data_IF_705335117922
#
_entry.id   IF_705335117922
#
_cell.length_a   1.000
_cell.length_b   1.000
_cell.length_c   1.000
_cell.angle_alpha   90.00
_cell.angle_beta   90.00
_cell.angle_gamma   90.00
#
_symmetry.space_group_name_H-M   'P 1'
#
loop_
_entity.id
_entity.type
_entity.pdbx_description
1 polymer ?
#
# COMPACT_ATOMS: atom_id res chain seq x y z
N UNK A 1 -10.30 16.00 20.36
CA UNK A 1 -10.88 14.87 19.56
C UNK A 1 -9.84 13.74 18.93
N UNK A 2 -9.51 12.95 19.46
CA UNK A 2 -8.71 11.78 18.95
C UNK A 2 -9.47 10.98 17.70
N UNK A 3 -9.34 11.54 16.06
CA UNK A 3 -9.67 10.89 15.62
C UNK A 3 -8.58 9.49 15.23
N UNK A 4 -10.17 8.31 15.27
CA UNK A 4 -9.43 7.21 14.94
C UNK A 4 -9.39 7.03 13.26
N UNK A 5 -7.87 6.79 13.02
CA UNK A 5 -8.54 6.60 11.82
C UNK A 5 -8.95 4.79 11.55
N UNK A 6 -8.90 4.43 10.16
CA UNK A 6 -9.50 3.24 10.06
C UNK A 6 -9.02 2.96 8.79
N UNK A 7 -8.77 1.58 9.39
CA UNK A 7 -8.07 0.16 8.03
C UNK A 7 -9.39 -0.62 7.44
N UNK A 8 -9.76 -0.22 5.95
CA UNK A 8 -11.09 -0.76 5.94
C UNK A 8 -10.70 -1.55 4.35
N UNK A 9 -11.23 -3.09 4.76
CA UNK A 9 -11.15 -3.93 3.63
C UNK A 9 -13.08 -3.68 3.23
N UNK A 10 -12.91 -3.52 1.78
CA UNK A 10 -14.20 -3.27 1.41
C UNK A 10 -14.62 -4.93 0.29
N UNK A 11 -15.51 -5.59 0.40
CA UNK A 11 -15.26 -6.83 -0.70
C UNK A 11 -16.77 -7.32 -0.99
N UNK A 12 -16.92 -7.86 -2.35
CA UNK A 12 -18.01 -8.14 -2.48
C UNK A 12 -18.51 -9.24 -2.11
N UNK A 13 -17.51 -10.71 -1.77
CA UNK A 13 -17.52 -11.75 -1.02
C UNK A 13 -17.45 -11.43 0.55
N UNK A 14 -18.61 -12.46 0.84
CA UNK A 14 -18.48 -12.29 2.32
C UNK A 14 -17.39 -12.59 3.30
N UNK A 15 -17.31 -11.80 4.25
CA UNK A 15 -16.03 -11.22 5.08
C UNK A 15 -16.04 -12.91 6.05
N UNK A 16 -15.56 -13.82 6.04
CA UNK A 16 -15.50 -15.24 7.15
C UNK A 16 -15.41 -14.40 8.57
N UNK A 17 -13.90 -13.58 8.52
CA UNK A 17 -13.20 -13.33 9.30
C UNK A 17 -12.16 -12.09 8.94
N UNK A 18 -12.13 -11.19 10.19
CA UNK A 18 -11.42 -10.63 10.09
C UNK A 18 -10.84 -10.29 11.55
N UNK A 19 -9.37 -9.89 11.52
CA UNK A 19 -8.58 -10.32 12.45
C UNK A 19 -7.36 -8.63 12.62
N UNK A 20 -7.07 -8.05 13.47
CA UNK A 20 -5.77 -7.29 13.76
C UNK A 20 -4.64 -7.50 13.76
N UNK A 21 -3.78 -8.21 12.55
CA UNK A 21 -2.60 -8.23 13.10
C UNK A 21 -1.37 -8.08 13.71
N UNK A 22 -1.75 -6.58 13.42
CA UNK A 22 -0.71 -5.51 14.12
C UNK A 22 -1.01 -3.72 14.39
N UNK A 23 -1.47 -3.81 15.50
CA UNK A 23 -1.85 -2.34 15.88
C UNK A 23 -0.51 -1.09 15.56
N UNK A 24 -0.64 -0.28 14.74
CA UNK A 24 0.15 0.72 14.64
C UNK A 24 0.51 1.99 15.71
N UNK A 25 1.25 3.06 15.81
CA UNK A 25 1.25 3.86 16.69
C UNK A 25 0.82 5.44 16.26
N UNK A 26 0.19 5.86 15.41
CA UNK A 26 -0.77 6.73 14.49
C UNK A 26 -2.01 6.21 13.83
N UNK A 27 -2.44 7.57 13.75
CA UNK A 27 -4.01 7.48 12.88
C UNK A 27 -4.23 5.92 12.19
N UNK A 28 -3.52 5.71 11.30
CA UNK A 28 -3.81 4.76 10.44
C UNK A 28 -2.82 3.71 10.18
N UNK A 29 -1.81 3.68 11.12
CA UNK A 29 -1.07 2.46 11.25
C UNK A 29 -1.21 1.32 11.79
N UNK A 30 -1.15 0.09 10.84
CA UNK A 30 -1.37 -1.17 11.35
C UNK A 30 -1.53 -2.18 9.81
N UNK A 31 -1.87 -3.55 10.60
CA UNK A 31 -1.95 -4.24 9.45
C UNK A 31 -3.26 -5.56 9.67
N UNK A 32 -3.88 -5.72 9.13
CA UNK A 32 -5.66 -6.12 8.88
C UNK A 32 -5.63 -7.18 8.05
N UNK A 33 -5.79 -8.07 8.49
CA UNK A 33 -5.71 -9.78 7.56
C UNK A 33 -7.52 -9.70 7.23
N UNK A 34 -8.51 -10.08 6.11
CA UNK A 34 -9.50 -10.60 6.11
C UNK A 34 -9.41 -12.11 5.50
N UNK A 35 -10.40 -12.69 5.45
CA UNK A 35 -10.16 -14.06 5.33
C UNK A 35 -11.68 -13.62 4.39
N UNK A 36 -11.84 -13.97 2.81
CA UNK A 36 -13.32 -14.34 2.48
C UNK A 36 -13.50 -15.09 1.71
N UNK A 37 -14.72 -15.30 2.03
CA UNK A 37 -15.67 -16.91 0.78
C UNK A 37 -15.40 -16.52 -0.42
N UNK A 38 -15.21 -17.65 -0.90
CA UNK A 38 -14.91 -17.93 -2.75
C UNK A 38 -15.95 -18.06 -3.22
N UNK A 39 -16.93 -18.52 -3.16
CA UNK A 39 -18.34 -18.50 -3.37
C UNK A 39 -19.60 -17.90 -2.08
N UNK A 40 -21.00 -17.33 -3.18
CA UNK A 40 -21.94 -17.36 -2.43
C UNK A 40 -22.63 -18.36 -2.36
N UNK A 41 -23.39 -18.95 -1.35
CA UNK A 41 -23.52 -20.15 -0.84
C UNK A 41 -24.55 -20.37 -1.67
N UNK A 42 -25.19 -19.99 -3.12
CA UNK A 42 -26.31 -19.53 -3.42
C UNK A 42 -26.21 -20.51 -5.02
N UNK A 43 -24.90 -21.15 -5.38
CA UNK A 43 -24.96 -21.67 -6.66
C UNK A 43 -24.49 -23.30 -6.41
N UNK A 44 -25.39 -24.08 -7.21
CA UNK A 44 -24.98 -25.44 -6.79
C UNK A 44 -24.51 -26.49 -8.29
N UNK A 45 -23.76 -25.46 -9.25
CA UNK A 45 -22.84 -26.15 -10.23
C UNK A 45 -21.75 -26.55 -9.50
N UNK A 46 -20.92 -27.53 -10.10
CA UNK A 46 -19.77 -28.18 -9.68
C UNK A 46 -18.59 -27.40 -9.85
N UNK A 47 -18.26 -26.52 -8.83
CA UNK A 47 -17.94 -25.16 -8.84
C UNK A 47 -16.23 -25.48 -8.76
N UNK A 48 -15.71 -25.62 -9.63
CA UNK A 48 -13.96 -25.29 -10.10
C UNK A 48 -13.48 -25.05 -8.63
N UNK A 49 -12.37 -26.06 -8.43
CA UNK A 49 -11.86 -26.29 -7.50
C UNK A 49 -11.49 -24.92 -6.25
N UNK A 50 -11.11 -23.95 -7.33
CA UNK A 50 -10.84 -23.04 -6.39
C UNK A 50 -12.01 -22.01 -5.79
N UNK A 51 -12.83 -22.36 -5.98
CA UNK A 51 -14.46 -21.65 -5.32
C UNK A 51 -14.51 -22.17 -3.94
N UNK A 52 -13.11 -23.87 -3.86
CA UNK A 52 -13.62 -24.02 -2.31
C UNK A 52 -12.82 -23.53 -1.58
N UNK A 53 -11.66 -22.73 -2.00
CA UNK A 53 -10.37 -22.43 -1.27
C UNK A 53 -10.64 -20.83 -0.64
N UNK A 54 -10.56 -20.21 0.55
CA UNK A 54 -10.60 -18.99 0.83
C UNK A 54 -9.98 -18.08 0.28
N UNK A 55 -10.41 -16.28 0.26
CA UNK A 55 -8.78 -15.76 -0.09
C UNK A 55 -8.55 -15.16 1.18
N UNK A 56 -7.44 -15.20 1.23
CA UNK A 56 -7.32 -14.37 2.35
C UNK A 56 -6.39 -12.79 2.04
N UNK A 57 -6.96 -11.88 2.81
CA UNK A 57 -6.31 -10.37 2.10
C UNK A 57 -5.56 -9.63 3.53
N UNK A 58 -4.29 -9.42 3.04
CA UNK A 58 -3.52 -8.33 4.04
C UNK A 58 -3.88 -6.84 3.50
N UNK A 59 -4.31 -6.07 4.26
CA UNK A 59 -4.19 -4.81 4.07
C UNK A 59 -2.84 -4.14 4.89
N UNK A 60 -2.25 -3.57 4.48
CA UNK A 60 -1.02 -3.14 5.45
C UNK A 60 -0.81 -1.64 5.15
N UNK A 61 -0.50 -0.90 6.23
CA UNK A 61 -0.46 0.53 6.69
C UNK A 61 1.16 0.61 7.48
N UNK A 62 2.45 0.28 7.15
CA UNK A 62 3.26 0.68 7.58
C UNK A 62 3.65 2.17 8.24
N UNK A 63 4.44 2.21 8.95
CA UNK A 63 4.93 3.28 9.63
C UNK A 63 5.33 4.51 8.88
N UNK A 64 4.67 5.34 8.84
CA UNK A 64 5.46 6.36 7.74
C UNK A 64 6.11 7.81 8.04
N UNK A 65 6.18 8.81 7.13
CA UNK A 65 6.42 10.15 7.37
C UNK A 65 8.06 10.45 8.05
N UNK A 66 8.25 9.23 7.98
CA UNK A 66 10.09 9.51 7.07
C UNK A 66 10.84 11.06 6.88
N UNK A 67 10.45 11.22 5.81
CA UNK A 67 10.48 12.26 4.71
C UNK A 67 10.37 14.00 5.39
N UNK A 68 11.84 14.27 5.26
CA UNK A 68 12.43 15.68 6.25
C UNK A 68 12.64 15.65 7.36
N UNK A 69 12.57 14.37 8.06
CA UNK A 69 12.70 14.27 9.62
C UNK A 69 14.27 13.79 10.11
N UNK A 70 14.67 14.52 11.21
CA UNK A 70 15.85 14.52 11.73
C UNK A 70 16.14 12.81 11.49
N UNK A 71 17.51 12.79 11.50
CA UNK A 71 18.08 10.89 11.43
C UNK A 71 17.51 9.90 12.34
N UNK A 72 17.40 10.56 13.74
CA UNK A 72 17.00 9.67 14.73
C UNK A 72 15.45 9.12 14.85
N UNK A 73 14.33 10.22 14.39
CA UNK A 73 12.94 10.05 13.95
C UNK A 73 12.96 8.93 12.60
N UNK A 74 13.87 9.06 11.79
CA UNK A 74 13.88 8.39 10.58
C UNK A 74 14.54 7.13 11.03
N UNK A 75 15.03 6.72 11.85
CA UNK A 75 16.01 5.64 12.27
C UNK A 75 14.83 4.83 13.19
N UNK A 76 14.11 5.44 14.37
CA UNK A 76 13.00 5.06 14.97
C UNK A 76 11.51 4.10 14.21
N UNK A 77 11.22 5.47 13.45
CA UNK A 77 10.65 5.16 12.12
C UNK A 77 10.62 3.13 11.21
N UNK A 78 12.16 3.29 11.10
CA UNK A 78 12.35 2.33 10.59
C UNK A 78 12.30 1.46 11.40
N UNK A 79 13.03 1.32 12.23
CA UNK A 79 13.05 0.12 13.49
C UNK A 79 11.64 -0.53 13.85
N UNK A 80 10.39 0.59 13.49
CA UNK A 80 8.56 0.25 13.80
C UNK A 80 8.74 -0.75 12.62
N UNK A 81 8.71 -0.02 11.85
CA UNK A 81 8.62 -0.89 10.13
C UNK A 81 9.48 -2.51 10.18
N UNK A 82 10.43 -2.63 10.79
CA UNK A 82 10.84 -3.54 10.97
C UNK A 82 9.96 -4.54 11.68
N UNK A 83 9.42 -3.99 12.61
CA UNK A 83 8.74 -4.75 13.82
C UNK A 83 7.22 -5.40 13.45
N UNK A 84 6.60 -4.45 12.30
CA UNK A 84 5.66 -3.99 11.84
C UNK A 84 6.02 -5.73 10.54
N UNK A 85 6.81 -5.52 9.68
CA UNK A 85 6.97 -6.52 8.60
C UNK A 85 7.25 -7.96 9.17
N UNK A 86 7.79 -8.06 10.58
CA UNK A 86 7.87 -9.62 11.35
C UNK A 86 6.98 -9.58 11.88
N UNK A 87 5.90 -9.37 12.44
CA UNK A 87 4.62 -9.19 12.86
C UNK A 87 3.66 -10.01 11.55
N UNK A 88 3.62 -9.33 10.71
CA UNK A 88 3.04 -9.81 9.14
C UNK A 88 3.41 -10.83 8.60
N UNK A 89 5.35 -11.17 9.09
CA UNK A 89 5.62 -12.46 8.13
C UNK A 89 5.45 -13.85 9.65
N UNK A 90 5.88 -13.46 10.43
CA UNK A 90 5.18 -14.59 11.58
C UNK A 90 3.79 -15.09 11.17
N UNK A 91 2.94 -13.93 11.05
CA UNK A 91 1.37 -14.13 11.07
C UNK A 91 1.58 -15.36 9.77
N UNK A 92 1.81 -14.89 8.84
CA UNK A 92 1.75 -15.47 7.79
C UNK A 92 2.29 -16.95 7.80
N UNK A 93 3.17 -17.09 8.27
CA UNK A 93 4.28 -18.44 8.81
C UNK A 93 3.25 -19.41 9.25
N UNK A 94 2.21 -18.65 10.28
CA UNK A 94 1.69 -19.58 11.53
C UNK A 94 0.26 -20.33 10.67
N UNK A 95 -0.11 -19.37 9.30
CA UNK A 95 -1.80 -19.33 8.89
C UNK A 95 -1.87 -19.47 7.37
N UNK A 96 -0.85 -19.06 7.11
CA UNK A 96 -0.75 -19.48 4.98
C UNK A 96 -0.19 -20.38 4.78
N UNK A 97 -0.84 -20.75 3.99
CA UNK A 97 -0.01 -22.18 3.02
C UNK A 97 0.22 -21.76 1.60
N UNK A 98 1.40 -22.31 1.14
CA UNK A 98 1.49 -22.20 0.02
C UNK A 98 0.73 -22.44 -0.99
N UNK A 99 -0.77 -23.40 -1.09
CA UNK A 99 -1.53 -23.45 -1.78
C UNK A 99 -2.55 -22.08 -1.58
N UNK A 100 -2.37 -21.56 -0.64
CA UNK A 100 -4.07 -20.34 -0.17
C UNK A 100 -3.52 -19.44 -1.37
N UNK A 101 -5.17 -18.57 -1.92
CA UNK A 101 -5.08 -17.10 -2.32
C UNK A 101 -5.14 -16.11 -1.64
N UNK A 102 -3.50 -16.12 -1.77
CA UNK A 102 -3.48 -14.80 -0.13
C UNK A 102 -2.79 -13.37 -1.67
N UNK A 103 -3.52 -12.43 -1.12
CA UNK A 103 -2.89 -11.07 -1.41
C UNK A 103 -2.67 -10.02 -0.35
N UNK A 104 -2.14 -9.50 -0.58
CA UNK A 104 -1.33 -8.39 0.29
C UNK A 104 -0.96 -6.90 0.18
N UNK A 105 -1.71 -6.22 0.33
CA UNK A 105 -1.54 -5.13 -0.43
C UNK A 105 -1.80 -3.82 0.43
N UNK A 106 -1.53 -2.42 0.48
CA UNK A 106 -1.73 -1.09 1.21
C UNK A 106 -0.09 -0.16 0.71
N UNK A 107 -0.08 0.71 2.03
CA UNK A 107 0.77 1.37 1.90
C UNK A 107 2.27 0.74 3.30
N UNK A 108 3.36 0.75 2.28
CA UNK A 108 4.13 -0.01 2.92
C UNK A 108 5.52 1.39 3.49
N UNK A 109 5.24 2.42 3.31
CA UNK A 109 5.49 3.79 3.44
C UNK A 109 7.65 3.50 3.38
N UNK A 110 7.47 3.08 2.13
CA UNK A 110 9.50 2.78 2.02
C UNK A 110 9.28 2.33 0.44
N UNK A 111 10.67 2.78 -0.11
CA UNK A 111 10.33 3.09 -1.74
C UNK A 111 11.17 2.36 -1.71
N UNK A 112 10.15 0.74 -3.40
CA UNK A 112 10.78 -0.14 -3.09
C UNK A 112 11.25 0.18 -4.63
N UNK A 113 11.80 1.71 -5.13
CA UNK A 113 12.82 1.78 -6.04
C UNK A 113 13.84 2.08 -5.38
N UNK A 114 14.84 2.18 -4.01
CA UNK A 114 15.11 2.49 -3.72
C UNK A 114 15.99 1.63 -2.56
N UNK A 115 15.58 0.38 -2.45
CA UNK A 115 16.18 -0.43 -1.54
C UNK A 115 17.69 -0.19 -0.59
N UNK A 116 18.43 0.06 -1.39
CA UNK A 116 19.88 0.91 -0.92
C UNK A 116 19.13 1.42 0.38
N UNK A 117 18.16 3.06 0.30
CA UNK A 117 18.32 3.02 1.26
C UNK A 117 16.71 3.02 2.37
N UNK A 118 16.36 1.88 2.10
CA UNK A 118 15.06 1.26 3.04
C UNK A 118 15.29 -0.04 2.92
N UNK A 119 16.53 -0.35 3.37
CA UNK A 119 17.15 -1.47 3.81
C UNK A 119 16.26 -2.41 5.08
N UNK A 120 15.41 -1.90 5.68
CA UNK A 120 14.01 -2.33 6.58
C UNK A 120 13.08 -3.49 5.22
N UNK A 121 13.01 -3.08 3.84
CA UNK A 121 12.24 -3.96 3.14
C UNK A 121 12.79 -5.07 2.78
N UNK A 122 14.18 -5.44 3.14
CA UNK A 122 14.60 -6.58 3.04
C UNK A 122 13.36 -7.96 4.20
N UNK A 123 13.01 -7.33 5.28
CA UNK A 123 12.09 -8.25 6.42
C UNK A 123 10.38 -8.02 5.40
N UNK A 124 10.46 -7.92 3.72
CA UNK A 124 9.09 -7.79 3.42
C UNK A 124 8.98 -9.48 3.01
N UNK A 125 7.74 -9.61 3.15
CA UNK A 125 7.02 -11.30 2.38
C UNK A 125 7.77 -11.32 0.99
N UNK A 126 7.81 -10.65 0.29
CA UNK A 126 8.31 -10.82 -1.23
C UNK A 126 9.99 -11.29 -0.96
N UNK A 127 10.44 -11.17 -0.01
CA UNK A 127 11.83 -11.33 0.10
C UNK A 127 12.29 -12.53 1.34
N UNK A 128 10.86 -12.66 2.12
CA UNK A 128 11.32 -13.48 2.82
C UNK A 128 10.85 -14.94 2.49
N UNK A 129 9.52 -14.98 1.85
CA UNK A 129 9.03 -16.29 1.59
C UNK A 129 9.22 -16.20 0.03
N UNK A 130 9.77 -17.44 -0.66
CA UNK A 130 9.86 -18.19 -2.47
C UNK A 130 8.50 -17.44 -3.07
N UNK A 131 7.31 -17.76 -2.44
CA UNK A 131 6.20 -17.61 -3.60
C UNK A 131 5.24 -16.87 -2.94
N UNK A 132 6.22 -15.59 -2.64
CA UNK A 132 5.68 -14.13 -2.81
C UNK A 132 6.25 -13.18 -3.31
N UNK A 133 5.29 -12.48 -4.41
CA UNK A 133 5.60 -12.32 -5.58
C UNK A 133 4.99 -10.25 -5.35
N UNK A 134 5.87 -9.18 -6.13
CA UNK A 134 5.59 -8.10 -6.02
C UNK A 134 4.58 -7.81 -7.60
N UNK A 135 3.07 -7.95 -7.66
CA UNK A 135 2.46 -7.46 -8.89
C UNK A 135 3.10 -6.88 -9.73
N UNK A 136 3.75 -5.83 -9.42
CA UNK A 136 3.95 -4.34 -10.29
C UNK A 136 5.55 -5.21 -10.98
N UNK A 137 6.58 -5.29 -9.93
CA UNK A 137 7.65 -5.83 -10.60
C UNK A 137 7.70 -7.04 -11.84
N UNK A 138 6.54 -8.29 -11.29
CA UNK A 138 6.35 -9.33 -11.96
C UNK A 138 6.06 -8.85 -13.68
N UNK A 139 5.23 -8.06 -13.70
CA UNK A 139 4.44 -7.40 -14.88
C UNK A 139 5.43 -6.68 -15.82
N UNK A 140 5.90 -5.13 -14.84
CA UNK A 140 6.79 -4.72 -15.53
C UNK A 140 8.13 -4.81 -15.25
N UNK A 141 9.04 -5.58 -14.76
CA UNK A 141 10.61 -5.93 -14.35
C UNK A 141 11.50 -5.12 -15.34
N UNK A 142 10.83 -5.36 -16.48
CA UNK A 142 11.73 -4.99 -17.98
C UNK A 142 11.28 -3.92 -18.78
N UNK A 143 10.43 -3.11 -17.99
CA UNK A 143 10.40 -1.67 -18.49
C UNK A 143 10.35 -0.84 -17.78
N UNK A 144 11.59 0.19 -18.00
CA UNK A 144 11.78 1.13 -17.31
C UNK A 144 10.70 2.53 -17.13
N UNK A 145 10.23 2.48 -18.53
CA UNK A 145 9.54 3.83 -18.66
C UNK A 145 7.97 3.85 -17.81
N UNK A 146 7.59 2.97 -17.31
CA UNK A 146 6.32 2.49 -16.29
C UNK A 146 6.54 2.60 -14.73
N UNK A 147 6.92 3.61 -14.41
CA UNK A 147 7.39 3.82 -12.48
C UNK A 147 6.90 3.14 -11.90
N UNK A 148 5.47 3.10 -11.51
CA UNK A 148 4.50 2.73 -10.71
C UNK A 148 4.69 3.15 -9.47
N UNK A 149 4.80 4.59 -9.42
CA UNK A 149 4.75 5.56 -8.48
C UNK A 149 3.91 5.81 -7.78
N UNK A 150 3.16 5.54 -6.94
CA UNK A 150 2.28 5.82 -6.23
C UNK A 150 2.04 7.40 -5.23
N UNK A 151 3.04 7.36 -4.91
CA UNK A 151 3.32 9.16 -4.52
C UNK A 151 4.51 9.65 -5.71
N UNK A 152 3.54 10.82 -7.00
CA UNK A 152 4.43 11.65 -7.57
C UNK A 152 4.29 12.97 -7.77
N UNK A 153 5.09 13.82 -6.26
CA UNK A 153 4.92 14.94 -6.38
C UNK A 153 5.13 15.85 -8.01
N UNK A 154 5.87 15.63 -9.17
CA UNK A 154 5.35 15.99 -9.97
C UNK A 154 4.12 16.14 -10.38
N UNK A 155 3.46 15.41 -10.45
CA UNK A 155 1.84 15.21 -11.15
C UNK A 155 0.87 15.42 -10.02
N UNK A 156 1.15 15.25 -8.71
CA UNK A 156 0.01 15.40 -7.45
C UNK A 156 0.77 16.48 -6.63
N UNK A 157 0.43 17.57 -7.04
CA UNK A 157 1.12 18.91 -6.28
C UNK A 157 0.06 18.99 -5.55
N UNK A 158 -0.57 18.77 -4.50
CA UNK A 158 -1.62 18.80 -3.48
C UNK A 158 -0.54 18.87 -2.18
N UNK A 159 0.36 17.88 -1.96
CA UNK A 159 1.46 17.83 -1.03
C UNK A 159 2.53 18.52 -1.04
N UNK A 160 2.73 19.13 -2.71
CA UNK A 160 3.50 19.98 -2.08
C UNK A 160 2.93 21.64 -2.02
N UNK A 161 1.45 21.59 -2.05
CA UNK A 161 1.16 22.88 -1.54
C UNK A 161 1.44 22.94 -0.30
N UNK A 162 1.25 21.59 0.46
CA UNK A 162 0.68 21.38 2.33
C UNK A 162 2.21 21.67 2.82
N UNK A 163 2.93 21.02 2.09
CA UNK A 163 4.20 21.02 2.71
C UNK A 163 5.43 22.36 2.34
N UNK A 164 5.54 23.16 2.78
CA UNK A 164 6.75 24.35 2.53
C UNK A 164 8.16 23.76 2.14
N UNK A 165 8.43 22.67 2.69
CA UNK A 165 9.90 22.28 2.39
C UNK A 165 9.75 21.24 1.13
N UNK A 166 8.42 20.33 1.28
CA UNK A 166 8.11 19.47 0.07
C UNK A 166 8.77 19.89 -1.26
N UNK A 167 8.36 21.56 -1.26
CA UNK A 167 9.11 22.75 -2.72
C UNK A 167 10.38 22.06 -3.28
N UNK A 168 11.50 22.26 -2.27
CA UNK A 168 12.69 21.52 -2.01
C UNK A 168 13.33 20.53 -3.07
N UNK A 169 12.61 19.18 -2.71
CA UNK A 169 12.83 17.77 -3.16
C UNK A 169 11.95 16.91 -3.08
N UNK A 170 10.90 17.58 -4.80
CA UNK A 170 9.79 16.97 -5.58
C UNK A 170 10.48 15.08 -4.92
N UNK A 171 9.71 14.08 -4.92
CA UNK A 171 9.70 13.05 -4.85
C UNK A 171 8.92 12.25 -5.89
N UNK A 172 9.22 10.80 -6.25
CA UNK A 172 8.50 9.92 -7.00
C UNK A 172 8.99 8.59 -5.80
N UNK A 173 7.97 8.27 -5.97
CA UNK A 173 8.07 6.46 -5.34
C UNK A 173 7.15 5.38 -5.41
N UNK A 174 7.04 4.81 -4.87
CA UNK A 174 6.14 3.30 -4.54
C UNK A 174 5.89 2.80 -3.74
N UNK A 175 5.51 3.21 -2.69
CA UNK A 175 5.28 2.98 -1.47
C UNK A 175 3.89 2.20 -1.09
N UNK A 176 3.23 2.07 -2.33
CA UNK A 176 2.21 1.37 -2.29
C UNK A 176 2.40 0.17 -2.78
N UNK A 177 1.98 -1.20 -2.36
CA UNK A 177 2.27 -2.39 -3.23
C UNK A 177 1.01 -3.24 -2.88
N UNK A 178 1.32 -4.18 -4.17
CA UNK A 178 0.07 -5.51 -4.24
C UNK A 178 1.14 -6.67 -4.14
N UNK A 179 1.18 -7.45 -3.27
CA UNK A 179 1.92 -8.74 -3.23
C UNK A 179 1.02 -9.68 -3.17
N UNK A 180 1.46 -10.88 -3.66
CA UNK A 180 0.41 -12.22 -3.88
C UNK A 180 1.10 -13.52 -3.71
N UNK A 181 0.86 -14.55 -3.57
CA UNK A 181 0.86 -15.68 -3.62
C UNK A 181 1.17 -16.47 -4.68
N UNK A 182 2.34 -16.49 -5.70
CA UNK A 182 2.87 -16.97 -6.98
C UNK A 182 2.37 -18.05 -7.05
N UNK A 183 2.35 -19.18 -6.40
CA UNK A 183 1.99 -20.71 -6.64
C UNK A 183 0.56 -20.77 -6.84
N UNK A 184 0.07 -19.86 -5.59
CA UNK A 184 -1.71 -20.71 -6.05
C UNK A 184 -2.55 -19.06 -7.42
N UNK A 185 -1.68 -18.16 -7.58
CA UNK A 185 -2.42 -16.94 -8.27
C UNK A 185 -1.46 -16.38 -9.13
N UNK A 186 -2.28 -15.84 -10.48
CA UNK A 186 -0.85 -15.12 -11.86
C UNK A 186 -0.93 -13.81 -11.74
N UNK A 187 -0.23 -12.81 -11.48
CA UNK A 187 -1.02 -11.74 -11.77
C UNK A 187 -0.86 -10.92 -13.35
N UNK A 188 -2.13 -10.52 -13.58
CA UNK A 188 -2.86 -10.39 -15.21
C UNK A 188 -2.46 -9.15 -15.38
N UNK A 189 -2.77 -8.05 -14.89
CA UNK A 189 -2.86 -6.80 -14.60
C UNK A 189 -2.29 -5.97 -13.49
N UNK A 190 -1.82 -4.88 -13.60
CA UNK A 190 -1.31 -3.94 -12.31
C UNK A 190 -1.62 -2.44 -13.25
N UNK A 191 -2.24 -1.48 -12.69
CA UNK A 191 -2.23 -0.33 -13.37
C UNK A 191 -2.22 0.77 -12.00
N UNK A 192 -1.85 1.90 -11.84
CA UNK A 192 -2.02 3.16 -11.15
C UNK A 192 -2.83 3.87 -11.41
N UNK A 193 -3.89 4.05 -10.43
CA UNK A 193 -5.64 4.30 -10.33
C UNK A 193 -5.81 5.60 -9.67
N UNK A 194 -6.89 6.38 -10.16
CA UNK A 194 -7.38 7.95 -9.23
C UNK A 194 -5.75 8.69 -9.57
N UNK A 195 -5.29 8.72 -10.95
CA UNK A 195 -4.38 9.61 -11.19
C UNK A 195 -5.22 10.94 -12.22
N UNK A 196 -6.40 10.51 -12.63
CA UNK A 196 -7.35 11.88 -12.92
C UNK A 196 -7.86 12.57 -11.72
N UNK A 197 -7.52 14.27 -12.65
CA UNK A 197 -8.03 15.26 -11.81
C UNK A 197 -9.07 15.48 -11.53
N UNK A 198 -10.02 15.80 -10.16
CA UNK A 198 -10.75 16.09 -9.93
C UNK A 198 -11.61 17.52 -9.83
N UNK A 199 -10.64 17.95 -9.50
CA UNK A 199 -10.58 19.98 -9.75
C UNK A 199 -9.29 20.21 -9.78
N UNK A 200 -9.93 21.63 -9.21
CA UNK A 200 -8.64 22.67 -9.09
C UNK A 200 -9.06 23.89 -7.97
N UNK A 201 -7.90 23.82 -6.69
CA UNK A 201 -8.50 25.13 -5.87
C UNK A 201 -7.47 25.59 -5.76
N UNK A 202 -7.67 26.86 -5.23
CA UNK A 202 -6.62 27.65 -4.86
C UNK A 202 -6.27 27.54 -2.84
N UNK A 203 -5.53 26.99 -3.00
CA UNK A 203 -4.49 25.98 -2.04
C UNK A 203 -3.73 27.89 -0.87
N UNK A 204 -3.89 27.70 0.20
CA UNK A 204 -3.72 28.81 0.78
C UNK A 204 -2.22 28.26 1.31
N UNK A 205 -1.15 28.79 0.77
CA UNK A 205 -0.12 28.02 1.11
C UNK A 205 0.38 29.22 2.55
N UNK A 206 0.69 28.21 3.50
CA UNK A 206 1.16 28.59 5.06
C UNK A 206 2.37 29.09 4.59
N UNK A 207 3.06 30.18 4.69
CA UNK A 207 4.38 30.44 4.47
C UNK A 207 5.30 29.89 6.68
N UNK A 208 6.60 29.57 6.25
CA UNK A 208 7.32 29.22 7.85
C UNK A 208 7.19 30.44 8.68
N UNK A 209 6.49 31.14 8.60
CA UNK A 209 5.93 31.96 9.80
C UNK A 209 4.45 32.17 9.46
N UNK A 210 3.84 31.52 10.50
CA UNK A 210 2.35 31.73 10.56
C UNK A 210 1.81 33.18 10.45
N UNK A 211 2.32 33.96 10.10
CA UNK A 211 1.48 35.60 9.84
C UNK A 211 1.81 35.93 8.53
N UNK A 212 2.09 35.32 7.64
CA UNK A 212 1.77 35.83 6.32
C UNK A 212 1.64 34.65 5.67
N UNK A 213 -0.01 34.38 5.46
CA UNK A 213 -0.32 33.81 3.95
C UNK A 213 -0.09 34.23 2.93
N UNK A 214 0.38 33.56 2.09
CA UNK A 214 0.68 34.09 0.80
C UNK A 214 -0.51 33.02 -0.04
N UNK A 215 -1.60 33.45 -0.42
CA UNK A 215 -2.43 32.31 -1.28
C UNK A 215 -1.54 32.36 -2.87
N UNK A 216 -1.43 31.48 -3.24
CA UNK A 216 -0.56 31.96 -4.82
C UNK A 216 -0.47 30.61 -5.56
N UNK A 217 -0.49 29.58 -5.46
CA UNK A 217 -0.71 28.25 -6.61
C UNK A 217 -1.96 27.88 -6.78
N UNK A 218 -2.64 27.91 -7.91
CA UNK A 218 -3.36 26.82 -8.28
C UNK A 218 -3.42 25.43 -7.99
N UNK A 219 -3.55 24.68 -7.03
CA UNK A 219 -3.19 23.64 -7.00
C UNK A 219 -3.92 22.42 -7.85
N UNK A 220 -3.95 21.21 -8.76
CA UNK A 220 -4.81 20.35 -9.32
C UNK A 220 -5.27 19.66 -8.20
N UNK A 221 -6.25 19.15 -7.59
CA UNK A 221 -6.64 18.22 -6.78
C UNK A 221 -7.09 17.14 -7.41
N UNK A 222 -6.28 15.93 -6.76
CA UNK A 222 -6.96 14.50 -6.87
C UNK A 222 -7.48 13.39 -6.00
N UNK A 223 -8.03 12.54 -5.93
CA UNK A 223 -8.95 11.88 -4.86
C UNK A 223 -8.15 11.36 -3.50
N UNK A 224 -7.17 11.60 -3.55
CA UNK A 224 -5.53 11.58 -2.29
C UNK A 224 -4.51 11.75 -3.02
N UNK A 225 -3.79 12.00 -2.00
CA UNK A 225 -2.34 12.44 -2.13
C UNK A 225 -1.39 11.47 -2.51
N UNK A 226 -1.92 10.36 -2.52
CA UNK A 226 -1.59 8.81 -3.21
C UNK A 226 -2.46 9.10 -4.28
N UNK A 227 -1.69 7.54 -5.52
CA UNK A 227 -2.44 7.32 -6.59
C UNK A 227 -2.66 5.78 -5.74
N UNK A 228 -3.54 5.16 -6.28
CA UNK A 228 -3.92 3.59 -5.57
C UNK A 228 -3.48 2.54 -7.16
N UNK A 229 -3.67 1.58 -6.32
CA UNK A 229 -3.58 -0.21 -7.24
C UNK A 229 -3.98 -0.28 -7.61
N UNK A 230 -4.85 -0.56 -8.80
CA UNK A 230 -5.55 -1.74 -9.10
C UNK A 230 -4.79 -3.01 -10.15
N UNK A 231 -5.15 -4.24 -9.26
CA UNK A 231 -4.32 -5.57 -9.69
C UNK A 231 -5.20 -6.53 -9.88
N UNK A 232 -5.05 -7.46 -10.62
CA UNK A 232 -6.10 -8.27 -11.76
C UNK A 232 -5.60 -9.64 -11.33
N UNK A 233 -5.78 -10.69 -11.05
CA UNK A 233 -5.29 -12.10 -10.92
C UNK A 233 -6.23 -12.95 -11.37
N UNK A 234 -5.39 -14.64 -12.12
CA UNK A 234 -6.10 -15.53 -12.46
C UNK A 234 -5.38 -16.62 -11.01
N UNK A 235 -6.36 -17.22 -11.14
CA UNK A 235 -6.40 -18.94 -10.42
C UNK A 235 -5.55 -19.93 -11.91
N UNK A 236 -4.71 -20.43 -11.66
CA UNK A 236 -4.56 -21.47 -12.46
C UNK A 236 -5.11 -22.34 -12.45
N UNK A 237 -5.27 -23.36 -13.21
CA UNK A 237 -6.44 -24.26 -13.33
C UNK A 237 -5.23 -25.26 -13.21
#
# INVERSE_FOLDING_TARGET
MDAEGCLVIMSRWPIIAAKLVHQGGYYDDGIVKVTLASSSSDSPTAAADWLRRNLVVYNVHLSGGTFGRPPEVVRAKREGRVRELKSLCDEMTETSSPDDLVVLCGDFNADNSDVAHYTELCGSPEYVFDYMQDAWNVLYRHDADVSGATEDEFKNTFRAALKIKSQECRRRARYDKVLFNSKALRAKAIRVIGNERIGAERVPVIGKNRQKQKIVSRTFLFPSDHFGLSAEFEVPR
#
